data_IF_353337565462
#
_entry.id   IF_353337565462
#
_cell.length_a   1.000
_cell.length_b   1.000
_cell.length_c   1.000
_cell.angle_alpha   90.00
_cell.angle_beta   90.00
_cell.angle_gamma   90.00
#
_symmetry.space_group_name_H-M   'P 1'
#
loop_
_entity.id
_entity.type
_entity.pdbx_description
1 polymer ?
#
# COMPACT_ATOMS: atom_id res chain seq x y z
N UNK A 1 -14.98 -28.16 1.30
CA UNK A 1 -15.00 -26.83 0.42
C UNK A 1 -13.60 -26.66 0.42
N UNK A 2 -12.70 -26.20 -0.72
CA UNK A 2 -11.08 -26.08 -0.81
C UNK A 2 -11.36 -24.91 -0.12
N UNK A 3 -10.26 -24.56 0.57
CA UNK A 3 -10.30 -23.35 1.55
C UNK A 3 -9.31 -22.42 0.64
N UNK A 4 -9.85 -21.16 0.24
CA UNK A 4 -9.71 -20.11 -0.18
C UNK A 4 -8.02 -20.26 -0.02
N UNK A 5 -7.63 -20.11 1.18
CA UNK A 5 -5.95 -20.06 1.78
C UNK A 5 -5.44 -21.32 1.01
N UNK A 6 -5.69 -22.66 0.95
CA UNK A 6 -5.04 -23.90 0.32
C UNK A 6 -4.82 -23.67 -1.55
N UNK A 7 -5.61 -22.98 -2.21
CA UNK A 7 -5.75 -22.87 -3.39
C UNK A 7 -4.58 -21.88 -3.83
N UNK A 8 -4.58 -20.87 -2.95
CA UNK A 8 -3.27 -19.66 -2.86
C UNK A 8 -2.14 -20.00 -2.52
N UNK A 9 -1.96 -21.27 -1.65
CA UNK A 9 -1.13 -22.10 -1.60
C UNK A 9 -0.46 -22.80 -2.39
N UNK A 10 -1.09 -23.53 -3.34
CA UNK A 10 -0.99 -23.89 -4.46
C UNK A 10 -0.46 -23.40 -5.51
N UNK A 11 -0.47 -22.07 -5.78
CA UNK A 11 0.42 -20.94 -6.39
C UNK A 11 1.12 -20.21 -5.81
N UNK A 12 1.55 -21.03 -4.60
CA UNK A 12 2.58 -20.80 -3.43
C UNK A 12 2.52 -18.86 -3.42
N UNK A 13 4.11 -18.41 -4.26
CA UNK A 13 4.61 -17.13 -4.04
C UNK A 13 3.76 -16.24 -4.56
N UNK A 14 3.15 -16.37 -5.76
CA UNK A 14 2.07 -15.95 -6.63
C UNK A 14 0.70 -15.59 -6.15
N UNK A 15 0.43 -16.67 -5.41
CA UNK A 15 -1.08 -16.39 -4.77
C UNK A 15 -0.95 -15.31 -3.89
N UNK A 16 0.12 -15.59 -2.87
CA UNK A 16 0.70 -14.36 -1.98
C UNK A 16 0.73 -13.13 -2.83
N UNK A 17 0.97 -12.68 -3.61
CA UNK A 17 1.43 -11.54 -3.97
C UNK A 17 -0.03 -11.22 -5.12
N UNK A 18 -0.67 -11.67 -5.88
CA UNK A 18 -2.32 -11.02 -6.17
C UNK A 18 -2.92 -10.95 -4.91
N UNK A 19 -3.02 -11.89 -4.17
CA UNK A 19 -4.12 -11.71 -2.91
C UNK A 19 -3.50 -10.44 -2.06
N UNK A 20 -2.23 -10.14 -1.94
CA UNK A 20 -1.30 -8.47 -1.24
C UNK A 20 -2.07 -7.59 -2.07
N UNK A 21 -2.08 -7.43 -3.40
CA UNK A 21 -2.28 -6.48 -4.13
C UNK A 21 -3.89 -5.83 -4.16
N UNK A 22 -4.79 -6.97 -3.90
CA UNK A 22 -6.29 -6.88 -3.84
C UNK A 22 -6.51 -6.04 -2.30
N UNK A 23 -6.13 -6.79 -1.36
CA UNK A 23 -5.98 -6.26 0.14
C UNK A 23 -5.10 -5.01 0.50
N UNK A 24 -4.21 -4.59 -0.78
CA UNK A 24 -3.83 -3.47 -0.39
C UNK A 24 -4.50 -1.92 -1.53
N UNK A 25 -5.26 -2.98 -2.37
CA UNK A 25 -5.65 -1.42 -2.99
C UNK A 25 -6.98 -1.81 -3.06
N UNK A 26 -8.19 -2.58 -2.19
CA UNK A 26 -9.33 -1.73 -1.30
C UNK A 26 -9.06 -0.40 -0.67
N UNK A 27 -9.62 0.52 -0.71
CA UNK A 27 -10.10 1.91 -0.19
C UNK A 27 -10.46 1.57 1.69
N UNK A 28 -11.07 0.39 2.11
CA UNK A 28 -11.26 -0.02 3.62
C UNK A 28 -10.23 -0.59 4.63
N UNK A 29 -10.96 -0.59 5.24
CA UNK A 29 -9.84 -1.10 6.17
C UNK A 29 -9.47 -2.60 6.15
N UNK A 30 -8.53 -3.08 5.30
CA UNK A 30 -8.12 -4.58 5.24
C UNK A 30 -7.08 -4.89 6.41
N UNK A 31 -6.64 -6.27 6.51
CA UNK A 31 -5.35 -6.92 7.74
C UNK A 31 -4.44 -6.21 6.88
N UNK A 32 -3.39 -5.44 7.92
CA UNK A 32 -1.95 -5.66 7.54
C UNK A 32 -1.24 -6.20 6.53
N UNK A 33 -0.39 -6.43 6.17
CA UNK A 33 0.21 -7.05 5.12
C UNK A 33 0.99 -8.21 5.61
N UNK A 34 1.73 -7.55 7.31
CA UNK A 34 2.59 -8.63 8.12
C UNK A 34 2.03 -9.70 8.74
N UNK A 35 0.71 -9.44 9.17
CA UNK A 35 -0.58 -9.90 9.38
C UNK A 35 -0.90 -11.49 8.34
N UNK A 36 -1.12 -11.54 6.90
CA UNK A 36 -1.44 -12.19 6.15
C UNK A 36 -0.23 -12.99 5.94
N UNK A 37 1.16 -12.15 5.60
CA UNK A 37 2.20 -13.25 5.30
C UNK A 37 2.73 -13.77 6.21
N UNK A 38 2.51 -13.64 8.13
CA UNK A 38 2.74 -14.84 9.07
C UNK A 38 1.83 -15.54 8.55
N UNK A 39 0.25 -15.37 8.57
CA UNK A 39 -0.74 -16.64 8.46
C UNK A 39 -0.26 -17.66 7.18
N UNK A 40 0.34 -17.13 6.21
CA UNK A 40 1.09 -18.28 5.47
C UNK A 40 2.08 -18.90 5.52
N UNK A 41 2.77 -18.19 6.07
CA UNK A 41 4.28 -18.77 7.06
C UNK A 41 3.88 -19.65 7.88
N UNK A 42 2.89 -19.47 8.63
CA UNK A 42 2.14 -20.52 9.72
C UNK A 42 1.67 -21.83 9.21
N UNK A 43 1.02 -21.57 7.96
CA UNK A 43 0.18 -22.67 7.43
C UNK A 43 1.21 -23.79 6.92
N UNK A 44 2.36 -23.08 5.82
CA UNK A 44 3.19 -23.57 4.99
C UNK A 44 4.58 -22.97 5.77
N UNK A 45 5.27 -24.14 5.89
CA UNK A 45 6.91 -23.32 6.94
C UNK A 45 7.95 -23.85 5.80
N UNK A 46 7.42 -24.03 4.98
CA UNK A 46 8.59 -24.20 3.58
C UNK A 46 8.63 -22.78 2.76
N UNK A 47 7.69 -22.22 3.24
CA UNK A 47 7.88 -20.71 2.23
C UNK A 47 9.46 -19.89 2.95
N UNK A 48 10.18 -19.58 2.26
CA UNK A 48 11.21 -18.38 2.63
C UNK A 48 11.13 -17.00 3.10
N UNK A 49 11.22 -16.88 4.56
CA UNK A 49 10.10 -15.53 5.59
C UNK A 49 11.24 -14.56 4.05
N UNK A 50 12.38 -13.74 3.46
CA UNK A 50 12.98 -13.27 3.26
C UNK A 50 11.84 -12.65 1.29
N UNK A 51 12.15 -14.32 0.68
CA UNK A 51 10.96 -14.20 -0.27
C UNK A 51 9.58 -13.47 -0.23
N UNK A 52 8.58 -14.50 1.35
CA UNK A 52 7.33 -13.74 1.72
C UNK A 52 7.50 -12.59 2.07
N UNK A 53 8.46 -11.41 2.36
CA UNK A 53 8.85 -10.11 2.35
C UNK A 53 9.02 -9.31 1.19
N UNK A 54 9.75 -10.20 0.77
CA UNK A 54 9.90 -9.01 -0.84
C UNK A 54 8.71 -9.02 -1.87
N UNK A 55 8.01 -10.23 -1.88
CA UNK A 55 6.52 -10.91 -2.89
C UNK A 55 5.81 -9.58 -1.84
N UNK A 56 5.53 -9.78 -0.51
CA UNK A 56 4.37 -9.26 0.09
C UNK A 56 4.32 -7.39 -0.01
N UNK A 57 5.76 -7.20 0.02
CA UNK A 57 6.43 -5.85 -0.11
C UNK A 57 6.18 -4.98 -1.48
N UNK A 58 6.41 -6.35 -2.57
CA UNK A 58 5.89 -5.27 -3.59
C UNK A 58 4.43 -5.71 -3.98
N UNK A 59 4.12 -6.36 -3.83
CA UNK A 59 2.74 -6.81 -4.02
C UNK A 59 1.42 -5.89 -2.93
N UNK A 60 2.12 -5.56 -1.69
CA UNK A 60 1.41 -4.35 -0.82
C UNK A 60 1.48 -3.16 -1.45
N UNK A 61 3.02 -2.16 -2.27
CA UNK A 61 2.95 -1.47 -2.55
C UNK A 61 2.47 -1.72 -3.99
N UNK A 62 2.44 -2.19 -4.60
CA UNK A 62 1.51 -2.05 -6.14
C UNK A 62 0.30 -1.82 -5.68
N UNK A 63 -0.66 -2.88 -5.18
CA UNK A 63 -2.10 -2.21 -4.77
C UNK A 63 -2.19 -1.35 -3.64
N UNK A 64 -1.07 -0.18 -3.22
CA UNK A 64 -1.22 0.96 -3.13
C UNK A 64 -1.26 1.67 -4.02
N UNK A 65 -0.40 1.43 -5.47
CA UNK A 65 -0.16 2.56 -6.56
C UNK A 65 -1.97 2.50 -7.10
N UNK A 66 -2.67 1.32 -7.23
CA UNK A 66 -4.19 1.22 -7.39
C UNK A 66 -4.79 1.85 -7.11
N UNK A 67 -5.13 1.80 -5.42
CA UNK A 67 -5.87 2.62 -4.56
C UNK A 67 -5.16 4.53 -4.64
N UNK A 68 -4.27 4.67 -4.79
CA UNK A 68 -3.88 5.84 -4.93
C UNK A 68 -4.54 6.62 -6.29
N UNK A 69 -4.27 5.98 -7.65
CA UNK A 69 -5.14 6.25 -8.83
C UNK A 69 -6.83 6.02 -9.14
N UNK A 70 -7.05 5.45 -8.13
CA UNK A 70 -8.46 5.25 -7.90
C UNK A 70 -8.98 6.33 -7.40
N UNK A 71 -8.28 6.82 -6.18
CA UNK A 71 -8.77 7.92 -5.32
C UNK A 71 -8.52 9.60 -5.62
N UNK A 72 -7.66 9.43 -7.26
CA UNK A 72 -7.75 10.56 -7.93
C UNK A 72 -8.32 10.60 -8.26
N UNK A 73 -9.27 9.79 -9.36
CA UNK A 73 -10.43 9.93 -9.76
C UNK A 73 -11.82 10.82 -8.87
N UNK A 74 -11.72 10.54 -7.55
CA UNK A 74 -12.59 10.68 -6.66
C UNK A 74 -12.26 12.67 -6.10
N UNK A 75 -11.01 13.35 -6.76
CA UNK A 75 -10.74 14.55 -6.48
C UNK A 75 -12.06 15.03 -7.22
N UNK A 76 -12.44 15.46 -8.14
CA UNK A 76 -13.58 15.77 -8.23
C UNK A 76 -14.73 16.14 -7.42
N UNK A 77 -15.26 15.52 -6.32
CA UNK A 77 -16.07 15.45 -5.62
C UNK A 77 -16.29 15.80 -4.22
N UNK A 78 -14.63 16.49 -4.33
CA UNK A 78 -14.37 17.04 -3.16
C UNK A 78 -14.41 18.18 -2.72
N UNK A 79 -14.89 19.08 -1.72
CA UNK A 79 -15.64 20.29 -1.38
C UNK A 79 -14.14 21.68 -1.61
N UNK A 80 -14.47 22.18 -2.09
CA UNK A 80 -12.96 23.08 -2.28
C UNK A 80 -11.86 23.92 -1.28
N UNK A 81 -12.87 23.43 0.24
CA UNK A 81 -11.48 23.70 1.16
C UNK A 81 -10.78 22.40 1.35
N UNK A 82 -11.15 21.32 1.53
CA UNK A 82 -10.33 20.20 1.13
C UNK A 82 -9.41 19.75 0.23
N UNK A 83 -10.24 20.07 -1.06
CA UNK A 83 -8.60 20.54 -2.11
C UNK A 83 -7.67 21.15 -1.72
N UNK A 84 -8.02 22.17 -1.01
CA UNK A 84 -7.08 23.63 -0.90
C UNK A 84 -6.13 23.11 0.38
N UNK A 85 -6.93 22.16 1.27
CA UNK A 85 -5.85 21.84 2.05
C UNK A 85 -4.88 20.30 1.45
N UNK A 86 -5.53 19.55 0.82
CA UNK A 86 -4.82 19.03 0.37
C UNK A 86 -3.35 19.10 -0.96
N UNK A 87 -4.15 20.34 -1.71
CA UNK A 87 -3.04 20.97 -2.29
C UNK A 87 -1.78 21.67 -1.26
N UNK A 88 -2.03 22.29 -0.22
CA UNK A 88 -1.65 22.70 1.11
C UNK A 88 -0.05 21.92 0.93
N UNK A 89 -0.53 20.71 1.10
CA UNK A 89 0.12 19.67 1.91
C UNK A 89 1.00 19.18 1.02
N UNK A 90 0.46 18.92 -0.56
CA UNK A 90 1.42 18.78 -1.82
C UNK A 90 2.12 19.30 -1.89
N UNK A 91 2.49 20.96 -2.09
CA UNK A 91 2.98 21.84 -2.20
C UNK A 91 4.05 21.67 -0.88
N UNK A 92 3.77 21.33 0.25
CA UNK A 92 4.60 21.35 1.25
C UNK A 92 5.82 19.97 1.04
N UNK A 93 4.98 18.44 0.62
CA UNK A 93 5.98 17.87 0.52
C UNK A 93 7.15 18.11 -0.56
N UNK A 94 6.26 18.82 -1.82
CA UNK A 94 7.35 18.59 -2.81
C UNK A 94 8.01 19.80 -2.64
N UNK A 95 8.07 20.65 -1.86
CA UNK A 95 9.52 21.26 -1.54
C UNK A 95 10.47 20.93 -0.71
N UNK A 96 10.25 19.04 -0.33
CA UNK A 96 11.32 18.72 0.24
C UNK A 96 11.75 17.80 -0.46
N UNK A 97 13.46 17.60 -0.69
CA UNK A 97 13.94 16.69 -1.53
C UNK A 97 13.29 14.88 -1.43
N UNK A 98 12.84 14.69 -0.31
CA UNK A 98 12.53 13.54 -0.10
C UNK A 98 11.26 13.38 0.92
N UNK A 99 10.35 14.07 0.46
CA UNK A 99 9.25 14.66 1.93
C UNK A 99 8.52 13.44 1.27
N UNK A 100 8.00 13.21 -0.27
CA UNK A 100 7.30 11.85 -0.14
C UNK A 100 7.30 10.44 0.11
N UNK A 101 9.03 10.47 0.34
CA UNK A 101 10.01 9.40 0.47
C UNK A 101 9.81 9.14 2.14
N UNK A 102 10.21 9.89 2.67
CA UNK A 102 9.79 9.87 4.37
C UNK A 102 8.65 9.82 4.54
N UNK A 103 7.99 10.45 4.45
CA UNK A 103 6.48 10.50 4.68
C UNK A 103 6.33 8.86 4.35
N UNK A 104 6.37 8.23 3.29
CA UNK A 104 5.99 7.31 2.95
C UNK A 104 6.73 5.89 4.09
N UNK A 105 7.41 5.90 3.77
CA UNK A 105 8.66 4.98 4.56
C UNK A 105 8.02 5.05 6.13
N UNK A 106 7.50 6.40 7.03
CA UNK A 106 7.36 6.64 8.34
C UNK A 106 6.12 5.71 8.18
N UNK A 107 4.97 5.91 7.62
CA UNK A 107 3.55 5.36 7.40
C UNK A 107 3.96 3.84 7.50
N UNK A 108 4.55 3.28 6.44
CA UNK A 108 4.86 1.94 6.41
C UNK A 108 5.64 1.65 7.37
N UNK A 109 6.28 2.15 8.33
CA UNK A 109 7.36 1.50 9.20
C UNK A 109 6.56 1.41 10.59
N UNK A 110 5.63 2.46 10.55
CA UNK A 110 5.13 2.42 11.86
C UNK A 110 3.73 1.97 11.65
N UNK A 111 2.53 1.90 12.52
CA UNK A 111 0.97 1.48 12.68
C UNK A 111 0.36 2.38 12.33
N UNK A 112 0.96 3.26 11.47
CA UNK A 112 -0.28 4.64 10.95
C UNK A 112 -0.93 3.90 9.87
N UNK A 113 -2.19 4.29 9.58
CA UNK A 113 -3.02 4.16 8.59
C UNK A 113 -2.43 4.70 7.23
N UNK A 114 -1.55 4.10 6.28
CA UNK A 114 -0.71 4.20 5.52
C UNK A 114 -2.08 4.32 4.32
N UNK A 115 -3.27 3.47 4.03
CA UNK A 115 -4.50 3.73 3.75
C UNK A 115 -5.13 4.93 3.29
N UNK A 116 -5.12 5.60 4.54
CA UNK A 116 -5.22 7.15 4.17
C UNK A 116 -3.98 7.79 3.55
N UNK A 117 -2.43 7.67 3.85
CA UNK A 117 -2.19 8.15 2.97
C UNK A 117 -2.19 8.17 1.76
N UNK A 118 -2.28 7.02 1.30
CA UNK A 118 -2.42 6.85 -0.64
C UNK A 118 -3.29 7.48 -0.88
N UNK A 119 -4.84 7.56 -0.46
CA UNK A 119 -5.89 8.46 -0.83
C UNK A 119 -5.45 9.53 -0.74
N UNK A 120 -5.06 10.53 0.34
CA UNK A 120 -4.74 11.58 0.27
C UNK A 120 -3.83 11.69 -1.01
N UNK A 121 -2.86 11.20 -1.19
CA UNK A 121 -1.96 11.31 -2.29
C UNK A 121 -2.67 10.73 -3.75
N UNK A 122 -3.25 10.08 -4.08
CA UNK A 122 -4.28 9.75 -4.74
C UNK A 122 -5.40 11.29 -5.47
N UNK A 123 -5.72 11.85 -3.77
CA UNK A 123 -6.62 13.13 -4.35
C UNK A 123 -5.73 14.42 -4.71
N UNK A 124 -4.75 14.75 -4.12
CA UNK A 124 -3.55 15.30 -4.05
C UNK A 124 -2.61 14.97 -5.50
N UNK A 125 -2.88 14.15 -6.54
CA UNK A 125 -2.31 13.85 -7.71
C UNK A 125 -0.59 14.15 -7.56
N UNK A 126 -0.37 13.30 -6.04
CA UNK A 126 1.19 13.29 -6.30
C UNK A 126 1.95 12.21 -7.30
N UNK A 127 2.51 13.07 -7.88
CA UNK A 127 3.58 11.94 -8.96
C UNK A 127 5.06 11.83 -8.99
N UNK A 128 5.13 11.94 -7.53
CA UNK A 128 6.87 11.32 -7.00
C UNK A 128 6.90 9.93 -6.89
N UNK A 129 7.88 9.58 -7.60
CA UNK A 129 8.31 8.14 -7.22
C UNK A 129 9.43 7.33 -5.87
N UNK A 130 9.08 8.95 -5.38
CA UNK A 130 9.93 9.06 -3.93
C UNK A 130 8.50 7.79 -2.90
N UNK A 131 7.35 7.92 -3.00
CA UNK A 131 6.51 7.41 -2.30
C UNK A 131 6.22 5.68 -2.79
N UNK A 132 6.88 5.57 -3.66
CA UNK A 132 6.77 4.07 -4.15
C UNK A 132 8.08 3.56 -3.10
N UNK A 133 8.89 3.83 -3.57
CA UNK A 133 10.21 3.67 -2.81
C UNK A 133 10.02 3.75 -1.27
N UNK A 134 9.78 4.96 -0.96
CA UNK A 134 9.62 4.96 0.67
C UNK A 134 8.85 3.69 1.29
N UNK A 135 7.81 3.91 0.87
CA UNK A 135 7.01 2.66 1.28
C UNK A 135 7.10 0.63 0.86
N UNK A 136 7.88 0.68 0.02
CA UNK A 136 8.53 -0.71 -0.47
C UNK A 136 9.49 -0.88 0.83
N UNK A 137 10.21 0.36 0.96
CA UNK A 137 11.02 0.04 2.50
C UNK A 137 10.88 0.10 3.36
N UNK A 138 9.90 0.69 3.67
CA UNK A 138 9.48 0.43 5.63
C UNK A 138 8.72 -0.49 5.63
#
# INVERSE_FOLDING_TARGET
MIDIFETIIEYSYFGIFLLLIGINAAPILMPPTWIVLSSFFALDSSLDPLLLALVGATGATIGRLILKNLSSFFRRFIGKEQESNLDTIGNFLNKKKFGYTLTSFLFAATPLPSNMLFVAYGMMRAKSIGLYIGFWCG
#
